data_IF_549109813035
#
_entry.id   IF_549109813035
#
_cell.length_a   1.000
_cell.length_b   1.000
_cell.length_c   1.000
_cell.angle_alpha   90.00
_cell.angle_beta   90.00
_cell.angle_gamma   90.00
#
_symmetry.space_group_name_H-M   'P 1'
#
loop_
_entity.id
_entity.type
_entity.pdbx_description
1 polymer ?
#
# COMPACT_ATOMS: atom_id res chain seq x y z
N UNK A 1 33.43 -32.55 -39.04
CA UNK A 1 32.33 -33.32 -37.75
C UNK A 1 32.62 -32.77 -36.78
N UNK A 2 32.31 -31.49 -36.41
CA UNK A 2 32.28 -31.19 -34.76
C UNK A 2 30.91 -31.50 -34.39
N UNK A 3 31.66 -31.69 -33.09
CA UNK A 3 30.70 -32.22 -31.90
C UNK A 3 30.20 -30.83 -31.45
N UNK A 4 28.63 -31.01 -31.71
CA UNK A 4 27.98 -30.02 -30.95
C UNK A 4 27.44 -30.57 -29.47
N UNK A 5 28.19 -30.51 -28.05
CA UNK A 5 27.26 -30.55 -27.53
C UNK A 5 26.26 -29.51 -26.83
N UNK A 6 25.20 -30.21 -26.89
CA UNK A 6 23.94 -29.64 -26.14
C UNK A 6 24.02 -29.22 -24.58
N UNK A 7 24.36 -28.20 -24.20
CA UNK A 7 24.34 -28.16 -22.50
C UNK A 7 22.97 -28.26 -21.84
N UNK A 8 23.16 -29.19 -21.45
CA UNK A 8 22.40 -30.08 -20.38
C UNK A 8 21.70 -29.15 -19.27
N UNK A 9 19.93 -29.12 -19.37
CA UNK A 9 19.20 -28.42 -19.17
C UNK A 9 19.02 -28.86 -17.29
N UNK A 10 19.55 -28.08 -16.43
CA UNK A 10 19.48 -28.34 -15.23
C UNK A 10 18.08 -28.97 -14.23
N UNK A 11 17.53 -29.58 -14.59
CA UNK A 11 16.24 -30.13 -14.28
C UNK A 11 16.42 -29.12 -12.32
N UNK A 12 15.16 -28.83 -12.29
CA UNK A 12 14.58 -28.36 -10.52
C UNK A 12 14.46 -29.37 -9.80
N UNK A 13 15.72 -29.74 -8.72
CA UNK A 13 15.64 -30.48 -7.98
C UNK A 13 14.24 -30.19 -6.86
N UNK A 14 12.97 -31.04 -6.92
CA UNK A 14 12.50 -31.38 -5.03
C UNK A 14 12.98 -31.20 -4.37
N UNK A 15 12.75 -30.56 -3.38
CA UNK A 15 13.92 -30.49 -1.31
C UNK A 15 12.43 -30.82 -0.96
N UNK A 16 12.93 -31.50 -0.08
CA UNK A 16 12.02 -31.44 1.34
C UNK A 16 12.20 -30.55 2.17
N UNK A 17 11.02 -29.73 3.04
CA UNK A 17 11.11 -28.59 3.63
C UNK A 17 10.67 -29.42 4.66
N UNK A 18 11.68 -29.14 5.88
CA UNK A 18 11.54 -29.15 7.65
C UNK A 18 10.66 -27.84 8.08
N UNK A 19 10.07 -27.99 8.96
CA UNK A 19 8.79 -27.45 9.84
C UNK A 19 9.63 -25.71 10.17
N UNK A 20 11.04 -26.07 9.70
CA UNK A 20 11.79 -24.85 10.14
C UNK A 20 12.54 -24.09 8.85
N UNK A 21 11.64 -24.19 7.84
CA UNK A 21 12.00 -23.96 6.20
C UNK A 21 13.10 -25.04 5.54
N UNK A 22 13.71 -24.65 4.82
CA UNK A 22 14.83 -25.44 3.67
C UNK A 22 16.15 -24.49 4.17
N UNK A 23 17.17 -25.50 4.08
CA UNK A 23 18.44 -25.18 4.04
C UNK A 23 18.94 -23.43 2.64
N UNK A 24 18.23 -23.26 1.97
CA UNK A 24 18.29 -21.89 1.60
C UNK A 24 17.65 -20.98 2.28
N UNK A 25 16.43 -20.92 2.80
CA UNK A 25 15.82 -20.11 3.14
C UNK A 25 16.56 -19.67 4.72
N UNK A 26 16.81 -20.35 5.41
CA UNK A 26 17.62 -20.53 6.35
C UNK A 26 18.86 -19.88 6.10
N UNK A 27 19.48 -20.23 4.95
CA UNK A 27 20.87 -19.21 5.02
C UNK A 27 20.72 -17.90 4.69
N UNK A 28 19.48 -17.66 4.21
CA UNK A 28 19.26 -16.49 3.84
C UNK A 28 18.27 -15.51 4.79
N UNK A 29 18.30 -16.33 6.45
CA UNK A 29 17.59 -15.37 7.34
C UNK A 29 16.06 -15.30 7.67
N UNK A 30 15.62 -15.57 6.34
CA UNK A 30 13.95 -15.02 5.91
C UNK A 30 13.15 -14.80 7.44
N UNK A 31 13.13 -16.41 8.32
CA UNK A 31 12.33 -15.92 9.28
C UNK A 31 12.79 -14.77 9.80
N UNK A 32 13.52 -13.90 10.64
CA UNK A 32 14.52 -13.00 10.68
C UNK A 32 13.49 -11.80 10.20
N UNK A 33 13.55 -11.99 8.92
CA UNK A 33 13.06 -10.24 7.83
C UNK A 33 11.51 -10.11 7.45
N UNK A 34 10.89 -12.06 7.74
CA UNK A 34 9.41 -11.63 8.00
C UNK A 34 8.94 -11.18 8.72
N UNK A 35 9.39 -11.24 10.07
CA UNK A 35 8.64 -10.47 11.11
C UNK A 35 9.28 -9.09 11.49
N UNK A 36 10.42 -8.31 11.43
CA UNK A 36 10.65 -7.31 11.15
C UNK A 36 10.06 -6.44 10.22
N UNK A 37 9.94 -7.38 9.03
CA UNK A 37 9.10 -6.51 7.98
C UNK A 37 7.13 -5.52 8.29
N UNK A 38 7.16 -6.43 9.00
CA UNK A 38 5.92 -5.94 9.62
C UNK A 38 5.46 -5.29 10.64
N UNK A 39 6.39 -5.06 11.88
CA UNK A 39 6.43 -5.09 13.41
C UNK A 39 7.24 -3.39 13.41
N UNK A 40 6.71 -2.35 13.83
CA UNK A 40 6.96 -1.40 14.65
C UNK A 40 7.12 -2.19 15.68
N UNK A 41 8.16 -1.32 16.58
CA UNK A 41 8.42 -1.64 18.19
C UNK A 41 6.76 -0.75 18.43
N UNK A 42 5.91 -1.26 19.22
CA UNK A 42 4.34 -0.90 19.55
C UNK A 42 3.53 -2.12 19.60
N UNK A 43 2.82 -2.92 18.20
CA UNK A 43 2.20 -3.57 18.40
C UNK A 43 2.24 -5.36 18.70
N UNK A 44 2.43 -5.80 20.03
CA UNK A 44 2.75 -7.13 20.69
C UNK A 44 1.53 -8.02 19.87
N UNK A 45 0.32 -7.50 19.33
CA UNK A 45 -0.36 -8.46 18.82
C UNK A 45 0.11 -8.80 17.16
N UNK A 46 0.50 -7.68 16.60
CA UNK A 46 1.03 -7.79 15.02
C UNK A 46 1.98 -8.78 15.35
N UNK A 47 2.54 -8.13 16.01
CA UNK A 47 4.34 -9.14 15.87
C UNK A 47 4.11 -10.66 16.19
N UNK A 48 3.19 -10.91 17.33
CA UNK A 48 2.68 -12.30 17.23
C UNK A 48 2.16 -12.67 15.97
N UNK A 49 1.19 -12.34 15.34
CA UNK A 49 0.60 -12.88 13.89
C UNK A 49 1.37 -13.18 13.35
N UNK A 50 2.68 -12.17 12.97
CA UNK A 50 3.71 -12.48 11.86
C UNK A 50 5.22 -13.74 12.16
N UNK A 51 5.38 -13.61 13.47
CA UNK A 51 5.84 -14.46 13.96
C UNK A 51 5.60 -15.97 14.76
N UNK A 52 4.00 -16.17 14.27
CA UNK A 52 3.58 -17.44 15.35
C UNK A 52 2.54 -17.94 14.29
N UNK A 53 1.76 -16.80 14.16
CA UNK A 53 0.24 -17.60 13.87
C UNK A 53 0.33 -17.55 12.23
N UNK A 54 1.00 -16.66 11.47
CA UNK A 54 1.03 -16.68 9.82
C UNK A 54 1.96 -18.11 9.37
N UNK A 55 3.18 -18.48 10.50
CA UNK A 55 4.05 -19.55 10.23
C UNK A 55 3.18 -20.89 9.96
N UNK A 56 2.54 -20.55 10.86
CA UNK A 56 1.35 -21.96 11.86
C UNK A 56 0.33 -22.37 10.74
N UNK A 57 -0.24 -21.11 10.09
CA UNK A 57 -1.21 -21.05 9.31
C UNK A 57 -0.55 -21.60 7.54
N UNK A 58 0.55 -21.14 7.62
CA UNK A 58 1.29 -21.38 6.77
C UNK A 58 2.17 -23.37 6.08
N UNK A 59 1.90 -23.99 6.80
CA UNK A 59 2.36 -25.39 7.37
C UNK A 59 1.12 -26.37 6.96
N UNK A 60 -0.15 -25.70 6.92
CA UNK A 60 -1.48 -26.14 5.92
C UNK A 60 -1.58 -25.55 4.93
N UNK A 61 -1.37 -24.09 4.85
CA UNK A 61 -1.50 -23.66 3.11
C UNK A 61 -0.36 -23.23 2.60
N UNK A 62 -0.01 -23.89 1.60
CA UNK A 62 1.56 -23.77 1.15
C UNK A 62 1.31 -22.59 0.28
N UNK A 63 -0.06 -21.66 -0.41
CA UNK A 63 -0.16 -20.36 -0.80
C UNK A 63 0.20 -19.25 0.10
N UNK A 64 -0.03 -19.62 1.49
CA UNK A 64 0.19 -18.60 2.69
C UNK A 64 1.46 -18.25 2.63
N UNK A 65 2.31 -19.94 2.70
CA UNK A 65 3.78 -19.52 3.18
C UNK A 65 4.48 -19.01 1.83
N UNK A 66 3.97 -19.15 0.87
CA UNK A 66 4.73 -18.47 -0.96
C UNK A 66 4.38 -17.14 -0.78
N UNK A 67 3.46 -16.52 -0.56
CA UNK A 67 3.38 -15.45 0.03
C UNK A 67 3.56 -14.76 0.75
N UNK A 68 4.24 -15.59 2.02
CA UNK A 68 5.05 -14.85 3.24
C UNK A 68 6.70 -14.85 2.49
N UNK A 69 7.28 -15.08 1.64
CA UNK A 69 8.31 -15.52 1.37
C UNK A 69 8.33 -14.57 0.18
N UNK A 70 7.42 -14.53 -0.09
CA UNK A 70 7.45 -13.22 -1.50
C UNK A 70 7.72 -12.23 -0.90
N UNK A 71 7.33 -11.48 -0.01
CA UNK A 71 6.63 -10.59 0.60
C UNK A 71 8.27 -10.33 1.18
N UNK A 72 8.76 -11.20 2.35
CA UNK A 72 10.00 -10.99 2.63
C UNK A 72 11.42 -10.85 1.78
N UNK A 73 11.18 -11.40 0.75
CA UNK A 73 11.99 -11.56 -0.56
C UNK A 73 12.25 -9.73 -1.15
N UNK A 74 10.83 -9.16 -1.38
CA UNK A 74 10.63 -7.74 -1.53
C UNK A 74 11.38 -6.79 -0.64
N UNK A 75 11.23 -7.22 0.90
CA UNK A 75 11.90 -6.43 1.88
C UNK A 75 13.35 -6.30 2.11
N UNK A 76 13.93 -7.61 1.67
CA UNK A 76 15.18 -8.05 1.61
C UNK A 76 15.91 -7.32 0.21
N UNK A 77 14.94 -6.98 -0.62
CA UNK A 77 15.84 -6.33 -1.88
C UNK A 77 15.70 -4.86 -1.37
N UNK A 78 14.72 -4.11 -0.78
CA UNK A 78 15.08 -2.63 -0.49
C UNK A 78 16.05 -2.92 0.69
N UNK A 79 16.92 -3.55 1.01
CA UNK A 79 17.63 -3.37 2.07
C UNK A 79 19.02 -4.01 1.53
N UNK A 80 19.01 -4.39 0.09
CA UNK A 80 20.19 -4.89 -0.27
C UNK A 80 20.69 -3.83 -1.65
N UNK A 81 22.08 -3.99 -1.92
CA UNK A 81 22.39 -3.38 -3.33
C UNK A 81 22.11 -4.00 -4.45
N UNK A 82 21.67 -3.03 -5.62
CA UNK A 82 20.76 -3.09 -6.17
C UNK A 82 21.17 -4.81 -7.52
N UNK A 83 22.34 -4.82 -7.63
CA UNK A 83 22.40 -6.32 -8.33
C UNK A 83 21.67 -8.11 -7.35
N UNK A 84 21.81 -7.40 -6.26
CA UNK A 84 21.43 -8.99 -5.63
C UNK A 84 19.88 -8.32 -5.21
N UNK A 85 19.25 -7.17 -5.08
CA UNK A 85 17.82 -6.77 -4.90
C UNK A 85 17.30 -7.11 -5.87
N UNK A 86 17.51 -6.71 -7.80
CA UNK A 86 17.22 -7.72 -8.52
C UNK A 86 16.95 -9.21 -8.54
N UNK A 87 17.79 -10.06 -8.15
CA UNK A 87 17.67 -11.48 -7.88
C UNK A 87 16.22 -11.70 -6.77
N UNK A 88 16.73 -11.11 -5.97
CA UNK A 88 15.68 -10.75 -4.27
C UNK A 88 13.97 -11.12 -5.43
N UNK A 89 14.10 -9.75 -5.70
CA UNK A 89 12.91 -9.67 -6.80
C UNK A 89 12.49 -10.36 -7.77
N UNK A 90 13.20 -11.42 -8.09
CA UNK A 90 12.86 -12.66 -9.12
C UNK A 90 12.47 -13.77 -8.22
N UNK A 91 13.38 -14.00 -6.99
CA UNK A 91 12.55 -14.89 -6.62
C UNK A 91 11.89 -14.73 -5.74
N UNK A 92 11.00 -13.22 -4.96
CA UNK A 92 9.98 -13.05 -4.61
C UNK A 92 8.99 -13.27 -5.96
N UNK A 93 9.16 -12.83 -7.14
CA UNK A 93 8.21 -13.05 -8.13
C UNK A 93 7.82 -14.39 -8.59
N UNK A 94 8.49 -15.14 -8.44
CA UNK A 94 8.88 -17.29 -8.40
C UNK A 94 7.96 -17.03 -7.10
N UNK A 95 7.95 -17.12 -6.09
CA UNK A 95 7.15 -17.14 -5.01
C UNK A 95 5.60 -17.05 -5.21
N UNK A 96 5.68 -15.42 -5.33
CA UNK A 96 4.45 -15.43 -6.00
C UNK A 96 3.45 -15.81 -6.64
N UNK A 97 3.73 -16.10 -7.82
CA UNK A 97 3.45 -16.92 -8.95
C UNK A 97 3.25 -18.73 -8.19
N UNK A 98 3.58 -19.56 -7.79
CA UNK A 98 4.00 -19.74 -6.96
C UNK A 98 2.47 -20.21 -6.29
N UNK A 99 1.89 -19.47 -5.56
CA UNK A 99 1.10 -19.05 -4.87
C UNK A 99 -0.19 -19.06 -5.11
N UNK A 100 -0.58 -18.61 -6.40
CA UNK A 100 -1.67 -18.57 -7.31
C UNK A 100 -2.52 -19.55 -7.23
N UNK A 101 -1.95 -20.68 -8.01
CA UNK A 101 -3.03 -21.98 -8.41
C UNK A 101 -3.75 -22.66 -7.00
N UNK A 102 -2.65 -22.22 -5.80
CA UNK A 102 -3.75 -23.10 -4.75
C UNK A 102 -4.34 -21.89 -3.99
N UNK A 103 -3.97 -20.81 -4.37
CA UNK A 103 -4.83 -19.75 -3.62
C UNK A 103 -6.17 -19.81 -4.34
N UNK A 104 -6.36 -19.80 -5.69
CA UNK A 104 -6.82 -19.00 -6.78
C UNK A 104 -8.58 -20.71 -7.10
N UNK A 105 -7.88 -22.14 -6.35
CA UNK A 105 -8.65 -22.75 -5.78
C UNK A 105 -9.18 -22.92 -4.70
N UNK A 106 -8.74 -22.30 -3.26
CA UNK A 106 -9.23 -22.40 -2.13
C UNK A 106 -10.33 -21.42 -2.16
N UNK A 107 -9.97 -20.46 -2.95
CA UNK A 107 -11.18 -19.13 -3.06
C UNK A 107 -12.18 -19.36 -3.45
N UNK A 108 -12.67 -20.55 -4.73
CA UNK A 108 -13.68 -21.15 -4.81
C UNK A 108 -14.73 -21.21 -3.69
N UNK A 109 -14.20 -22.44 -2.95
CA UNK A 109 -14.89 -22.26 -1.56
C UNK A 109 -14.51 -22.32 -0.18
N UNK A 110 -15.09 -20.69 0.03
CA UNK A 110 -14.75 -20.38 1.43
C UNK A 110 -15.31 -20.58 3.06
N UNK A 111 -14.41 -21.50 3.66
CA UNK A 111 -15.15 -21.53 5.11
C UNK A 111 -14.12 -21.36 6.01
N UNK A 112 -14.18 -21.62 7.05
CA UNK A 112 -13.56 -21.20 8.60
C UNK A 112 -12.46 -21.66 8.74
N UNK A 113 -12.43 -22.78 8.25
CA UNK A 113 -10.61 -23.07 8.47
C UNK A 113 -9.74 -22.76 7.32
N UNK A 114 -9.93 -22.19 6.21
CA UNK A 114 -9.19 -21.96 5.09
C UNK A 114 -9.44 -20.31 5.04
N UNK A 115 -10.76 -19.33 5.61
CA UNK A 115 -10.64 -17.91 5.87
C UNK A 115 -9.41 -16.97 5.93
N UNK A 116 -8.97 -17.67 7.14
CA UNK A 116 -7.24 -17.02 7.64
C UNK A 116 -6.87 -16.78 7.09
N UNK A 117 -6.32 -18.07 5.84
CA UNK A 117 -5.07 -18.41 5.21
C UNK A 117 -5.40 -17.76 4.09
N UNK A 118 -6.33 -17.74 3.44
CA UNK A 118 -6.80 -16.60 2.15
C UNK A 118 -6.98 -15.02 2.76
N UNK A 119 -7.55 -14.53 3.42
CA UNK A 119 -7.30 -13.38 4.20
C UNK A 119 -5.98 -12.82 4.30
N UNK A 120 -4.86 -13.77 4.81
CA UNK A 120 -3.67 -13.44 4.87
C UNK A 120 -2.70 -13.34 3.36
N UNK A 121 -3.25 -14.72 2.61
CA UNK A 121 -2.58 -14.12 1.28
C UNK A 121 -3.28 -13.01 0.96
N UNK A 122 -4.62 -12.75 1.01
CA UNK A 122 -4.90 -11.09 0.43
C UNK A 122 -3.98 -10.30 0.47
N UNK A 123 -3.86 -9.84 2.18
CA UNK A 123 -3.14 -8.88 2.12
C UNK A 123 -1.77 -8.72 1.93
N UNK A 124 -1.43 -10.07 1.80
CA UNK A 124 0.44 -9.71 1.08
C UNK A 124 0.32 -9.43 -0.45
N UNK A 125 -0.80 -9.87 -1.17
CA UNK A 125 -1.39 -9.48 -2.51
C UNK A 125 -1.22 -8.07 -2.42
N UNK A 126 -1.76 -6.92 -1.72
CA UNK A 126 -1.85 -5.66 -1.45
C UNK A 126 -0.55 -4.91 -1.06
N UNK A 127 0.56 -6.09 -0.48
CA UNK A 127 1.74 -5.27 -0.15
C UNK A 127 2.72 -5.69 -1.35
N UNK A 128 2.54 -6.64 -1.68
CA UNK A 128 3.19 -6.51 -3.45
C UNK A 128 2.69 -5.96 -4.12
N UNK A 129 1.77 -5.76 -4.45
CA UNK A 129 1.15 -4.54 -4.96
C UNK A 129 1.24 -2.85 -4.92
N UNK A 130 1.40 -2.65 -3.87
CA UNK A 130 2.15 -1.58 -3.65
C UNK A 130 3.71 -1.19 -3.51
N UNK A 131 4.39 -2.47 -3.32
CA UNK A 131 6.06 -2.73 -3.29
C UNK A 131 6.25 -2.64 -5.01
N UNK A 132 5.87 -3.28 -5.34
CA UNK A 132 5.63 -3.40 -7.29
C UNK A 132 5.23 -1.98 -7.57
N UNK A 133 4.27 -1.02 -7.54
CA UNK A 133 3.73 0.05 -8.36
C UNK A 133 4.89 1.01 -8.00
N UNK A 134 5.44 1.10 -6.53
CA UNK A 134 6.65 1.90 -6.48
C UNK A 134 7.77 1.78 -7.03
N UNK A 135 8.43 0.08 -7.33
CA UNK A 135 9.56 -0.01 -8.24
C UNK A 135 9.44 0.55 -9.46
N UNK A 136 8.07 -0.02 -10.66
CA UNK A 136 7.33 0.92 -11.53
C UNK A 136 7.33 2.01 -11.39
N UNK A 137 6.92 2.68 -10.24
CA UNK A 137 6.69 4.37 -11.00
C UNK A 137 8.44 4.61 -10.95
N UNK A 138 9.42 4.52 -10.19
CA UNK A 138 10.61 5.20 -10.25
C UNK A 138 11.28 4.61 -12.15
N UNK A 139 10.97 3.37 -12.15
CA UNK A 139 12.07 2.92 -13.71
C UNK A 139 10.66 3.90 -14.83
N UNK A 140 9.56 4.05 -14.77
CA UNK A 140 8.89 4.80 -15.27
C UNK A 140 9.55 6.30 -15.60
N UNK A 141 9.27 7.20 -13.70
CA UNK A 141 9.73 8.34 -13.92
C UNK A 141 11.14 8.58 -14.57
N UNK A 142 12.25 7.61 -14.12
CA UNK A 142 13.10 7.83 -14.97
C UNK A 142 13.60 7.94 -16.18
N UNK A 143 12.41 6.75 -17.37
CA UNK A 143 12.36 6.77 -18.47
C UNK A 143 11.71 8.11 -19.06
N UNK A 144 10.99 8.81 -18.08
CA UNK A 144 10.49 9.85 -18.55
C UNK A 144 11.68 11.15 -18.86
N UNK A 145 12.72 11.49 -18.00
CA UNK A 145 13.43 11.89 -17.86
C UNK A 145 14.57 11.80 -19.08
N UNK A 146 14.74 10.66 -19.12
CA UNK A 146 15.89 10.23 -20.33
C UNK A 146 14.86 9.97 -22.12
N UNK A 147 13.75 10.32 -21.97
CA UNK A 147 12.99 10.15 -23.21
C UNK A 147 11.88 10.86 -23.53
N UNK A 148 11.87 12.64 -22.97
CA UNK A 148 10.46 13.20 -22.94
C UNK A 148 9.49 13.02 -24.69
N UNK A 149 9.68 12.36 -25.44
CA UNK A 149 8.63 11.97 -26.17
C UNK A 149 8.01 11.04 -25.71
N UNK A 150 8.43 9.71 -25.21
CA UNK A 150 7.60 9.07 -24.54
C UNK A 150 6.84 9.37 -23.04
N UNK A 151 6.29 10.56 -23.07
CA UNK A 151 5.67 10.63 -21.93
C UNK A 151 4.66 10.17 -22.02
N UNK A 152 3.84 10.13 -22.73
CA UNK A 152 2.19 9.32 -22.84
C UNK A 152 2.44 8.01 -22.04
N UNK A 153 3.32 7.35 -22.75
CA UNK A 153 3.27 6.02 -22.71
C UNK A 153 3.89 5.74 -21.23
N UNK A 154 4.74 6.87 -20.69
CA UNK A 154 5.09 6.50 -19.33
C UNK A 154 3.45 6.94 -18.27
N UNK A 155 2.60 7.63 -18.42
CA UNK A 155 1.81 9.07 -18.05
C UNK A 155 1.00 7.15 -17.79
N UNK A 156 0.23 6.70 -19.01
CA UNK A 156 -0.74 5.62 -18.81
C UNK A 156 -0.16 4.32 -18.50
N UNK A 157 1.47 3.55 -18.21
CA UNK A 157 2.08 2.58 -17.53
C UNK A 157 1.82 3.10 -15.79
N UNK A 158 2.18 4.34 -14.84
CA UNK A 158 1.65 5.23 -14.11
C UNK A 158 0.46 5.01 -13.37
N UNK A 159 -0.19 5.53 -14.41
CA UNK A 159 -1.93 5.33 -14.49
C UNK A 159 -2.38 4.10 -13.83
N UNK A 160 -2.00 3.39 -14.72
CA UNK A 160 -2.01 1.83 -15.24
C UNK A 160 -1.68 1.02 -13.45
N UNK A 161 -0.47 1.53 -12.95
CA UNK A 161 0.07 0.94 -11.40
C UNK A 161 -0.79 1.05 -10.37
N UNK A 162 -0.92 2.71 -10.96
CA UNK A 162 -2.18 3.22 -9.42
C UNK A 162 -3.30 2.65 -9.48
N UNK A 163 -3.89 2.76 -10.12
CA UNK A 163 -5.42 1.91 -10.42
C UNK A 163 -5.28 0.15 -10.28
N UNK A 164 -3.87 -0.65 -10.20
CA UNK A 164 -3.86 -1.58 -9.89
C UNK A 164 -3.62 -1.93 -8.43
N UNK A 165 -3.23 -0.72 -7.50
CA UNK A 165 -3.45 -1.00 -6.13
C UNK A 165 -4.45 -0.61 -5.75
N UNK A 166 -5.43 0.02 -6.13
CA UNK A 166 -6.90 0.79 -5.84
C UNK A 166 -8.31 -0.78 -6.00
N UNK A 167 -7.30 -1.49 -7.39
CA UNK A 167 -8.05 -2.86 -7.80
C UNK A 167 -7.87 -3.92 -6.49
N UNK A 168 -6.48 -4.21 -6.08
CA UNK A 168 -6.25 -5.09 -5.02
C UNK A 168 -6.29 -5.45 -4.04
N UNK A 169 -6.14 -3.58 -3.53
CA UNK A 169 -7.45 -3.53 -2.46
C UNK A 169 -8.57 -4.11 -2.19
N UNK A 170 -9.70 -3.25 -3.08
CA UNK A 170 -11.13 -3.75 -3.20
C UNK A 170 -11.44 -5.12 -3.06
N UNK A 171 -10.43 -5.88 -3.86
CA UNK A 171 -10.56 -7.31 -3.54
C UNK A 171 -10.26 -8.03 -2.80
N UNK A 172 -9.39 -7.62 -1.64
CA UNK A 172 -9.46 -7.90 -0.02
C UNK A 172 -10.87 -7.87 0.67
N UNK A 173 -10.87 -6.60 0.03
CA UNK A 173 -12.17 -6.45 1.06
C UNK A 173 -13.26 -6.96 0.72
N UNK A 174 -13.55 -7.31 -0.59
CA UNK A 174 -14.24 -8.77 -1.24
C UNK A 174 -14.43 -9.91 -0.66
N UNK A 175 -13.04 -10.31 -0.29
CA UNK A 175 -13.04 -11.59 0.70
C UNK A 175 -13.33 -10.86 2.28
N UNK A 176 -13.05 -10.13 2.78
CA UNK A 176 -13.01 -9.99 4.06
C UNK A 176 -14.67 -10.02 4.37
N UNK A 177 -15.17 -9.42 3.49
CA UNK A 177 -16.82 -9.25 4.01
C UNK A 177 -17.46 -10.79 3.64
N UNK A 178 -17.04 -11.57 3.31
CA UNK A 178 -17.66 -13.01 2.91
C UNK A 178 -17.12 -13.55 4.41
N UNK A 179 -15.54 -13.09 4.86
CA UNK A 179 -15.05 -14.18 5.96
C UNK A 179 -15.27 -13.30 7.06
N UNK A 180 -16.10 -12.47 8.02
CA UNK A 180 -15.62 -11.23 8.53
C UNK A 180 -16.15 -11.65 10.26
N UNK A 181 -16.66 -12.64 9.75
CA UNK A 181 -16.98 -13.21 11.13
C UNK A 181 -16.08 -14.44 11.89
N UNK A 182 -15.37 -14.68 10.95
CA UNK A 182 -14.26 -15.64 11.09
C UNK A 182 -12.79 -15.17 11.25
N UNK A 183 -12.91 -13.95 10.38
CA UNK A 183 -11.63 -13.47 10.63
C UNK A 183 -11.41 -12.17 11.91
N UNK A 184 -12.24 -11.83 12.42
CA UNK A 184 -13.25 -10.91 13.58
C UNK A 184 -12.66 -12.19 15.00
N UNK A 185 -12.86 -13.57 14.95
CA UNK A 185 -12.66 -14.20 16.05
C UNK A 185 -11.67 -15.37 15.75
N UNK A 186 -10.82 -14.76 14.49
CA UNK A 186 -9.59 -15.63 14.01
C UNK A 186 -8.37 -14.76 14.85
N UNK A 187 -7.09 -15.81 13.92
CA UNK A 187 -6.02 -15.20 14.64
C UNK A 187 -5.72 -14.13 13.77
N UNK A 188 -6.33 -13.40 12.83
CA UNK A 188 -6.44 -12.44 11.85
C UNK A 188 -6.74 -11.41 12.68
N UNK A 189 -7.41 -11.21 13.64
CA UNK A 189 -8.62 -10.28 14.16
C UNK A 189 -7.34 -9.34 14.86
N UNK A 190 -5.97 -9.73 14.80
CA UNK A 190 -5.45 -8.01 14.99
C UNK A 190 -5.02 -7.25 14.06
N UNK A 191 -5.11 -7.86 12.70
CA UNK A 191 -4.74 -7.01 11.29
C UNK A 191 -6.24 -6.04 10.82
N UNK A 192 -7.59 -6.48 11.77
CA UNK A 192 -8.45 -5.63 11.06
C UNK A 192 -8.97 -4.84 12.17
N UNK A 193 -8.69 -4.55 13.53
CA UNK A 193 -8.58 -4.43 14.72
C UNK A 193 -8.76 -2.32 14.38
N UNK A 194 -9.68 -2.10 14.46
CA UNK A 194 -9.83 -0.51 14.17
C UNK A 194 -9.73 0.45 15.69
N UNK A 195 -8.94 0.87 15.70
CA UNK A 195 -8.48 1.58 17.08
C UNK A 195 -9.51 2.75 16.93
N UNK A 196 -10.03 3.14 18.57
CA UNK A 196 -11.13 4.03 18.47
C UNK A 196 -10.19 5.43 19.11
N UNK A 197 -10.10 6.27 18.76
CA UNK A 197 -9.03 7.58 19.32
C UNK A 197 -9.73 7.84 20.55
N UNK A 198 -8.74 7.84 21.72
CA UNK A 198 -8.88 8.82 23.00
C UNK A 198 -9.61 10.01 22.69
N UNK A 199 -10.28 10.92 23.62
CA UNK A 199 -10.93 12.26 23.10
C UNK A 199 -10.21 13.66 22.51
N UNK A 200 -11.23 13.62 21.33
CA UNK A 200 -10.21 14.41 20.73
C UNK A 200 -10.38 15.98 21.21
N UNK A 201 -8.66 16.46 21.32
CA UNK A 201 -7.74 17.27 21.05
C UNK A 201 -8.87 18.96 20.48
N UNK A 202 -8.69 19.96 20.82
CA UNK A 202 -9.09 20.96 20.47
C UNK A 202 -8.16 21.38 19.30
N UNK A 203 -6.93 21.27 19.34
CA UNK A 203 -5.75 21.32 18.18
C UNK A 203 -6.32 20.35 16.98
N UNK A 204 -6.58 19.04 16.88
CA UNK A 204 -6.68 18.17 16.38
C UNK A 204 -7.99 18.48 15.54
N UNK A 205 -8.99 19.10 16.31
CA UNK A 205 -10.58 19.57 15.68
C UNK A 205 -10.62 20.33 14.79
N UNK A 206 -9.59 21.80 14.97
CA UNK A 206 -8.83 22.37 14.04
C UNK A 206 -8.67 22.23 12.76
N UNK A 207 -7.28 21.16 13.31
CA UNK A 207 -6.36 20.53 12.10
C UNK A 207 -7.52 19.87 11.19
N UNK A 208 -8.24 18.90 11.81
CA UNK A 208 -9.38 18.64 10.77
C UNK A 208 -9.96 19.51 9.90
N UNK A 209 -10.79 20.33 10.65
CA UNK A 209 -11.20 21.17 9.75
C UNK A 209 -10.53 22.66 8.53
N UNK A 210 -9.12 22.69 9.09
CA UNK A 210 -8.44 23.32 7.71
C UNK A 210 -8.19 22.62 6.87
N UNK A 211 -7.60 21.51 7.12
CA UNK A 211 -7.63 20.39 6.20
C UNK A 211 -8.67 20.01 5.25
N UNK A 212 -10.02 19.57 5.79
CA UNK A 212 -11.57 19.53 5.33
C UNK A 212 -11.76 20.85 4.50
N UNK A 213 -11.45 22.25 4.65
CA UNK A 213 -11.66 23.58 3.92
C UNK A 213 -10.99 23.32 2.89
N UNK A 214 -9.67 22.93 2.69
CA UNK A 214 -8.65 22.87 1.72
C UNK A 214 -9.18 22.05 0.71
N UNK A 215 -9.46 20.45 1.37
CA UNK A 215 -9.45 19.63 0.11
C UNK A 215 -11.22 19.94 -0.64
N UNK A 216 -11.88 20.63 0.25
CA UNK A 216 -13.39 20.88 -0.29
C UNK A 216 -13.10 21.81 -1.71
N UNK A 217 -11.96 22.63 -1.86
CA UNK A 217 -11.86 23.20 -2.59
C UNK A 217 -11.47 22.59 -3.80
N UNK A 218 -10.61 21.80 -4.11
CA UNK A 218 -10.45 21.08 -5.20
C UNK A 218 -11.86 20.70 -6.12
N UNK A 219 -12.81 20.53 -5.16
CA UNK A 219 -14.05 20.00 -6.02
C UNK A 219 -14.73 21.32 -7.21
N UNK A 220 -14.13 22.78 -7.04
CA UNK A 220 -14.10 23.54 -8.41
C UNK A 220 -14.05 23.31 -9.51
N UNK A 221 -12.02 22.50 -9.55
CA UNK A 221 -11.50 22.17 -10.35
C UNK A 221 -12.44 21.52 -11.55
N UNK A 222 -13.39 20.56 -11.57
CA UNK A 222 -14.48 20.24 -12.05
C UNK A 222 -15.39 20.46 -12.14
N UNK A 223 -16.01 21.38 -10.93
CA UNK A 223 -17.68 21.68 -10.84
C UNK A 223 -17.40 23.26 -11.76
N UNK A 224 -16.40 24.31 -12.15
CA UNK A 224 -16.58 25.05 -12.84
C UNK A 224 -15.65 24.91 -13.96
N UNK A 225 -15.13 23.78 -14.30
CA UNK A 225 -14.76 23.44 -15.78
C UNK A 225 -16.37 22.88 -16.88
N UNK A 226 -16.29 23.80 -18.20
CA UNK A 226 -17.59 23.56 -18.85
C UNK A 226 -17.44 21.75 -19.68
N UNK A 227 -16.17 21.81 -19.67
CA UNK A 227 -15.64 20.53 -20.75
C UNK A 227 -16.06 18.80 -19.49
N UNK A 228 -16.43 19.28 -18.31
CA UNK A 228 -16.26 18.09 -17.61
C UNK A 228 -17.80 17.79 -18.00
N UNK A 229 -18.00 16.15 -17.99
CA UNK A 229 -19.54 16.31 -18.21
C UNK A 229 -20.04 15.49 -16.57
N UNK A 230 -20.76 15.85 -16.70
CA UNK A 230 -21.66 16.04 -15.16
C UNK A 230 -21.75 14.50 -14.28
N UNK A 231 -21.78 13.40 -15.01
CA UNK A 231 -21.67 12.16 -14.68
C UNK A 231 -19.78 12.06 -13.92
N UNK A 232 -19.12 12.48 -14.61
CA UNK A 232 -16.97 12.48 -14.61
C UNK A 232 -17.34 13.47 -13.18
N UNK A 233 -17.98 14.33 -13.25
CA UNK A 233 -17.94 15.47 -11.93
C UNK A 233 -18.27 14.73 -10.51
N UNK A 234 -19.44 14.08 -10.92
CA UNK A 234 -20.08 13.49 -9.72
C UNK A 234 -19.22 11.96 -9.04
N UNK A 235 -18.29 11.67 -9.99
CA UNK A 235 -17.58 10.64 -9.82
C UNK A 235 -16.18 11.15 -8.74
N UNK A 236 -15.70 12.21 -9.70
CA UNK A 236 -14.82 13.09 -8.98
C UNK A 236 -15.09 13.14 -7.51
N UNK A 237 -16.42 13.87 -7.86
CA UNK A 237 -16.45 14.61 -5.82
C UNK A 237 -17.14 13.66 -5.33
N UNK A 238 -17.65 12.74 -5.53
CA UNK A 238 -17.69 10.91 -4.84
C UNK A 238 -16.40 10.49 -3.68
N UNK A 239 -15.47 10.51 -4.90
CA UNK A 239 -14.27 10.31 -4.46
C UNK A 239 -13.43 11.31 -3.76
N UNK A 240 -13.46 12.55 -3.92
CA UNK A 240 -13.24 13.63 -2.83
C UNK A 240 -14.01 13.62 -1.48
N UNK A 241 -15.15 13.39 -1.63
CA UNK A 241 -16.08 12.72 -0.13
C UNK A 241 -15.28 12.78 0.50
N UNK A 242 -14.71 11.02 0.29
CA UNK A 242 -14.67 10.33 0.33
C UNK A 242 -12.74 10.42 1.41
N UNK A 243 -12.41 11.06 0.22
CA UNK A 243 -10.78 11.19 1.02
C UNK A 243 -10.65 12.57 1.95
N UNK A 244 -11.89 13.11 2.00
CA UNK A 244 -11.82 14.06 3.13
C UNK A 244 -12.25 13.36 4.22
N UNK A 245 -13.49 12.43 4.29
CA UNK A 245 -13.67 11.70 5.15
C UNK A 245 -12.42 10.36 5.80
N UNK A 246 -11.81 10.08 4.64
CA UNK A 246 -9.86 9.75 4.90
C UNK A 246 -9.00 10.21 5.94
N UNK A 247 -9.04 11.70 5.83
CA UNK A 247 -8.39 12.87 6.19
C UNK A 247 -8.82 13.24 7.77
N UNK A 248 -9.90 13.12 7.87
CA UNK A 248 -10.29 13.43 8.91
C UNK A 248 -9.94 12.37 10.11
N UNK A 249 -10.42 10.94 9.41
CA UNK A 249 -10.46 9.73 10.11
C UNK A 249 -9.14 9.36 10.37
N UNK A 250 -8.20 9.36 9.70
CA UNK A 250 -6.56 9.37 9.97
C UNK A 250 -6.14 10.36 10.70
N UNK A 251 -6.15 11.61 10.91
CA UNK A 251 -5.68 12.50 12.05
C UNK A 251 -6.74 12.57 13.21
N UNK A 252 -7.57 11.95 13.27
CA UNK A 252 -8.32 11.24 14.87
C UNK A 252 -7.68 10.49 15.31
N UNK A 253 -6.94 9.62 14.64
CA UNK A 253 -6.22 8.34 14.93
C UNK A 253 -4.94 8.60 15.68
N UNK A 254 -4.23 9.68 14.90
CA UNK A 254 -2.73 9.87 14.84
C UNK A 254 -2.53 10.54 16.52
N UNK A 255 -1.69 9.49 17.15
CA UNK A 255 -1.24 9.95 18.39
C UNK A 255 0.27 10.65 18.13
N UNK A 256 0.12 12.20 18.49
CA UNK A 256 0.72 13.08 18.44
C UNK A 256 2.13 12.36 19.10
N UNK A 257 3.51 12.81 18.95
CA UNK A 257 4.51 12.84 20.28
C UNK A 257 4.46 14.16 21.30
N UNK A 258 4.78 13.67 22.21
CA UNK A 258 4.56 14.53 23.82
C UNK A 258 5.47 15.87 23.41
N UNK A 259 4.57 17.12 23.90
CA UNK A 259 4.94 18.50 23.48
C UNK A 259 6.28 18.68 24.34
N UNK A 260 7.44 18.91 23.88
CA UNK A 260 8.93 19.65 23.99
C UNK A 260 8.17 20.76 24.95
N UNK A 261 9.32 21.04 26.18
CA UNK A 261 8.60 22.63 27.01
C UNK A 261 9.27 23.42 25.89
N UNK A 262 9.85 23.36 24.96
CA UNK A 262 10.42 24.64 24.24
C UNK A 262 9.42 25.13 22.83
N UNK A 263 8.40 24.48 22.91
CA UNK A 263 7.28 24.62 21.96
C UNK A 263 6.25 25.55 22.11
N UNK A 264 5.84 25.92 23.00
CA UNK A 264 5.07 27.22 23.73
C UNK A 264 5.17 27.86 23.08
N UNK A 265 6.38 28.90 22.86
CA UNK A 265 6.16 30.29 22.25
C UNK A 265 6.48 30.73 21.14
N UNK A 266 6.08 29.51 20.28
CA UNK A 266 5.56 30.41 19.25
C UNK A 266 4.28 30.04 18.77
N UNK A 267 3.24 30.17 19.05
CA UNK A 267 1.67 30.56 19.01
C UNK A 267 1.39 32.05 18.09
N UNK A 268 1.97 31.43 17.00
CA UNK A 268 1.18 32.70 15.64
C UNK A 268 0.18 32.12 14.61
N UNK A 269 -0.95 32.31 15.51
CA UNK A 269 -2.28 31.96 14.72
C UNK A 269 -2.60 31.54 12.97
N UNK A 270 -1.63 31.08 12.49
CA UNK A 270 -1.86 30.89 10.91
C UNK A 270 -1.82 29.04 11.01
N UNK A 271 -2.55 28.18 10.66
CA UNK A 271 -2.20 27.17 10.42
C UNK A 271 -1.55 26.66 9.29
N UNK A 272 -0.52 26.56 8.71
CA UNK A 272 0.81 26.28 7.60
C UNK A 272 0.26 24.26 7.76
N UNK A 273 -0.34 23.93 6.36
CA UNK A 273 -0.67 22.70 6.33
C UNK A 273 0.47 21.98 5.79
N UNK A 274 1.85 22.85 5.55
CA UNK A 274 2.74 22.01 5.71
C UNK A 274 3.44 21.98 6.97
N UNK A 275 3.11 22.66 8.13
CA UNK A 275 3.56 22.90 9.93
C UNK A 275 2.81 21.68 10.06
N UNK A 276 1.52 21.35 9.61
CA UNK A 276 0.38 19.97 10.42
C UNK A 276 0.94 19.32 9.78
N UNK A 277 0.69 19.09 8.20
CA UNK A 277 1.54 17.78 8.15
C UNK A 277 2.91 16.81 8.20
N UNK A 278 4.39 18.02 8.59
CA UNK A 278 5.37 17.42 9.52
C UNK A 278 5.34 17.38 10.61
N UNK A 279 3.71 17.82 11.35
CA UNK A 279 3.48 17.32 13.16
C UNK A 279 3.05 16.07 13.42
N UNK A 280 2.15 16.07 12.13
CA UNK A 280 0.93 14.52 12.16
C UNK A 280 2.21 13.45 11.54
N UNK A 281 2.97 13.76 10.50
CA UNK A 281 3.75 12.54 10.40
C UNK A 281 5.44 12.56 10.99
N UNK A 282 4.98 13.02 12.12
CA UNK A 282 5.79 12.74 13.13
C UNK A 282 4.94 11.89 14.22
N UNK A 283 4.04 12.23 14.30
CA UNK A 283 3.18 10.84 14.88
C UNK A 283 3.36 10.09 14.88
N UNK A 284 2.27 8.32 15.62
CA UNK A 284 2.37 7.33 15.53
C UNK A 284 0.79 6.97 15.03
N UNK A 285 0.78 6.34 14.18
CA UNK A 285 -0.80 5.41 13.75
C UNK A 285 -0.72 4.54 14.13
N UNK A 286 -1.51 3.78 15.23
CA UNK A 286 -1.60 2.05 15.43
C UNK A 286 -2.20 1.72 14.25
N UNK A 287 -3.58 2.04 13.97
CA UNK A 287 -4.67 1.83 12.94
C UNK A 287 -4.31 1.95 11.71
N UNK A 288 -3.40 1.36 11.07
CA UNK A 288 -3.59 1.22 9.63
C UNK A 288 -4.39 0.96 8.37
N UNK A 289 -4.91 0.19 8.84
CA UNK A 289 -6.37 -0.08 8.15
C UNK A 289 -7.07 0.86 7.42
N UNK A 290 -7.36 1.96 8.33
CA UNK A 290 -7.84 2.98 8.55
C UNK A 290 -7.46 3.97 7.29
N UNK A 291 -5.88 4.16 6.86
CA UNK A 291 -5.50 4.59 5.54
C UNK A 291 -6.31 4.34 3.90
N UNK A 292 -6.59 3.23 4.35
CA UNK A 292 -6.88 2.53 3.10
C UNK A 292 -8.44 3.01 2.95
N UNK A 293 -9.14 3.38 4.25
CA UNK A 293 -10.49 3.62 3.62
C UNK A 293 -10.56 4.06 2.50
N UNK A 294 -9.65 5.23 1.92
CA UNK A 294 -10.48 5.81 0.40
C UNK A 294 -10.28 4.58 -0.68
N UNK A 295 -9.34 3.98 -0.76
CA UNK A 295 -9.28 3.02 -1.41
C UNK A 295 -10.57 1.41 -1.73
N UNK A 296 -10.63 1.65 -0.67
CA UNK A 296 -11.81 0.54 -0.31
C UNK A 296 -12.89 0.77 -0.98
N UNK A 297 -13.45 2.44 -0.60
CA UNK A 297 -14.25 3.69 -1.14
C UNK A 297 -14.76 4.00 -2.61
N UNK A 298 -13.66 3.91 -3.57
CA UNK A 298 -13.53 4.00 -4.53
C UNK A 298 -14.73 3.24 -5.52
N UNK A 299 -14.85 3.68 -6.29
CA UNK A 299 -16.08 3.63 -7.26
C UNK A 299 -15.07 2.99 -8.84
N UNK A 300 -15.83 1.79 -9.39
CA UNK A 300 -15.48 1.66 -10.56
C UNK A 300 -15.19 2.29 -11.55
N UNK A 301 -15.91 3.94 -11.48
CA UNK A 301 -15.59 4.64 -12.54
C UNK A 301 -14.79 5.40 -12.65
N UNK A 302 -14.67 5.53 -10.88
CA UNK A 302 -13.75 6.49 -10.28
C UNK A 302 -11.85 5.55 -11.12
N UNK A 303 -12.19 4.02 -10.18
CA UNK A 303 -10.87 3.54 -11.10
C UNK A 303 -10.67 3.55 -12.38
N UNK A 304 -11.74 3.53 -12.79
CA UNK A 304 -11.10 3.92 -14.52
C UNK A 304 -10.94 5.06 -15.08
N UNK A 305 -11.28 6.42 -14.22
CA UNK A 305 -10.52 7.60 -14.79
C UNK A 305 -9.14 7.68 -14.31
N UNK A 306 -8.84 6.89 -13.31
CA UNK A 306 -7.33 6.27 -13.01
C UNK A 306 -6.87 5.88 -14.05
N UNK A 307 -7.09 4.78 -14.43
CA UNK A 307 -6.14 3.90 -15.47
C UNK A 307 -6.46 4.87 -16.91
N UNK A 308 -7.39 5.80 -17.32
CA UNK A 308 -7.30 6.97 -18.20
C UNK A 308 -5.99 7.59 -17.95
N UNK A 309 -5.89 7.93 -16.41
CA UNK A 309 -4.87 9.08 -16.02
C UNK A 309 -5.67 10.45 -16.31
N UNK A 310 -6.69 10.15 -16.37
CA UNK A 310 -7.47 11.72 -15.98
C UNK A 310 -6.81 12.49 -15.17
N UNK A 311 -6.33 13.96 -15.24
CA UNK A 311 -6.23 14.76 -14.62
C UNK A 311 -6.01 15.32 -13.02
N UNK A 312 -7.75 15.06 -13.11
CA UNK A 312 -8.36 15.55 -11.87
C UNK A 312 -8.69 14.49 -10.63
N UNK A 313 -8.47 12.96 -11.24
CA UNK A 313 -7.90 11.62 -10.66
C UNK A 313 -6.42 12.13 -10.17
N UNK A 314 -5.66 12.36 -10.51
CA UNK A 314 -4.64 12.57 -10.74
C UNK A 314 -4.10 12.97 -9.43
N UNK A 315 -4.95 14.64 -9.61
CA UNK A 315 -4.94 15.46 -8.48
C UNK A 315 -5.38 14.52 -7.20
N UNK A 316 -6.47 14.42 -7.02
CA UNK A 316 -6.80 13.32 -6.10
C UNK A 316 -6.36 12.80 -5.63
N UNK A 317 -5.59 11.37 -6.06
CA UNK A 317 -4.73 10.60 -5.72
C UNK A 317 -3.39 11.60 -4.98
N UNK A 318 -2.79 12.36 -5.69
CA UNK A 318 -1.77 13.03 -5.04
C UNK A 318 -1.95 13.53 -3.66
N UNK A 319 -3.46 13.94 -3.22
CA UNK A 319 -3.52 14.52 -2.10
C UNK A 319 -3.71 13.35 -1.47
N UNK A 320 -4.39 11.91 -1.87
CA UNK A 320 -4.40 10.92 -0.71
C UNK A 320 -2.92 10.32 -0.57
N UNK A 321 -1.83 10.99 -1.40
CA UNK A 321 -0.48 10.78 -0.67
C UNK A 321 0.26 11.25 0.25
N UNK A 322 -0.98 12.05 0.46
CA UNK A 322 -0.20 13.28 2.01
C UNK A 322 -0.58 11.86 2.99
N UNK A 323 -1.67 11.72 3.02
CA UNK A 323 -2.63 10.63 3.81
C UNK A 323 -1.36 9.50 4.16
N UNK A 324 -1.37 8.68 2.63
CA UNK A 324 -0.27 7.88 2.57
C UNK A 324 1.31 8.06 3.42
N UNK A 325 1.86 9.12 3.40
CA UNK A 325 2.92 9.29 3.94
C UNK A 325 2.98 9.94 5.11
N UNK A 326 1.98 10.48 5.70
CA UNK A 326 1.79 10.92 7.46
C UNK A 326 1.71 8.87 7.68
N UNK A 327 1.07 8.27 7.36
CA UNK A 327 0.99 6.99 8.00
C UNK A 327 2.07 5.59 7.96
N UNK A 328 2.71 5.65 6.58
CA UNK A 328 3.33 4.60 6.41
C UNK A 328 4.94 5.03 5.30
N UNK A 329 4.97 6.38 5.57
CA UNK A 329 6.86 7.45 4.89
C UNK A 329 7.41 5.68 5.32
N UNK A 330 7.78 5.47 6.78
CA UNK A 330 8.91 4.45 7.17
C UNK A 330 8.17 3.02 6.82
N UNK A 331 7.31 2.61 6.55
CA UNK A 331 7.11 1.11 6.00
C UNK A 331 7.76 1.19 4.59
N UNK A 332 8.56 -0.37 4.71
CA UNK A 332 9.64 -0.26 3.78
C UNK A 332 8.29 -0.54 2.30
N UNK A 333 7.21 -1.37 2.18
CA UNK A 333 6.28 -1.38 1.21
C UNK A 333 5.67 -0.35 0.72
N UNK A 334 5.49 0.77 0.86
CA UNK A 334 4.78 2.22 0.61
C UNK A 334 6.18 3.05 0.35
N UNK A 335 7.59 2.79 0.06
CA UNK A 335 8.45 3.21 0.23
C UNK A 335 8.50 4.32 -1.21
N UNK A 336 8.74 5.78 -0.58
CA UNK A 336 9.01 6.19 -2.08
C UNK A 336 7.17 6.71 -2.82
N UNK A 337 6.47 5.63 -2.24
CA UNK A 337 5.07 5.62 -3.13
C UNK A 337 4.54 7.11 -3.05
N UNK A 338 4.46 7.82 -1.97
CA UNK A 338 3.68 9.24 -2.03
C UNK A 338 4.23 9.94 -2.58
N UNK A 339 5.70 10.06 -2.48
CA UNK A 339 6.85 11.19 -3.62
C UNK A 339 6.18 10.50 -4.79
N UNK A 340 5.97 9.30 -5.31
CA UNK A 340 5.73 8.81 -6.50
C UNK A 340 4.54 9.24 -7.33
N UNK A 341 3.35 8.90 -6.50
CA UNK A 341 2.24 9.78 -6.53
C UNK A 341 2.37 11.17 -6.94
N UNK A 342 2.53 11.79 -6.32
CA UNK A 342 2.66 13.10 -6.22
C UNK A 342 3.44 13.52 -7.79
N UNK A 343 4.73 12.97 -7.88
CA UNK A 343 5.21 13.14 -9.32
C UNK A 343 4.52 12.55 -10.75
N UNK A 344 4.02 11.76 -10.40
CA UNK A 344 2.85 10.97 -11.57
C UNK A 344 1.52 12.37 -11.93
N UNK A 345 1.15 12.69 -10.76
CA UNK A 345 0.42 14.00 -10.91
C UNK A 345 1.29 15.03 -11.35
N UNK A 346 2.46 15.79 -11.07
CA UNK A 346 3.25 17.19 -11.75
C UNK A 346 3.72 16.44 -12.93
N UNK A 347 3.98 15.45 -13.63
CA UNK A 347 3.73 14.76 -15.04
C UNK A 347 3.01 15.03 -15.94
N UNK A 348 1.57 14.70 -15.49
CA UNK A 348 0.12 14.50 -16.35
C UNK A 348 0.01 16.04 -16.34
N UNK A 349 0.04 16.85 -15.48
CA UNK A 349 -0.57 17.97 -15.69
C UNK A 349 0.39 19.51 -15.70
N UNK A 350 1.81 18.69 -15.98
CA UNK A 350 2.83 19.78 -16.51
C UNK A 350 3.18 20.62 -15.29
N UNK A 351 4.29 21.42 -15.95
CA UNK A 351 5.05 21.95 -14.70
C UNK A 351 4.22 23.67 -14.47
N UNK A 352 3.81 23.98 -13.33
CA UNK A 352 2.88 25.51 -12.80
C UNK A 352 1.32 24.95 -12.20
N UNK A 353 0.81 23.43 -12.38
CA UNK A 353 -0.61 23.39 -11.83
C UNK A 353 -1.07 22.93 -10.44
N UNK A 354 0.44 22.91 -9.53
CA UNK A 354 0.44 22.29 -8.17
C UNK A 354 0.82 23.09 -7.05
N UNK A 355 1.26 24.13 -8.04
CA UNK A 355 1.79 25.83 -6.76
C UNK A 355 0.30 26.26 -6.28
#
# INVERSE_FOLDING_TARGET
MANDTVPATKSRKFHHKSRYGCAPCKKRRIKIYTAAAFTKPGSPSLAKLFREDIPSLSASFSFLGHGLLSVAYIHLASLSQPKTSKKLLIDSAYHFNQALPGYLESIKNITENNSSALFGFAIFVVLVSFANSSEEASVLLQRAEDQPYKCEETIRGLSVAAARVARSIQNIFGIFWRCQQWISSGPLSPAIRRYIPPTLSENLMEWIRVEDEHLARLGRLWGEAPTVPLEQACTLSASLSCLRDTFAMVTQLIVLPPKNNEESNIETSSYDLRRMHRKLSAGRLDDIPSVFTWYIRLSPEFVSLMEQGNAYAMVVLAHYAIVLDRACSDRWWTHRLSQRFVAVAELILGPGYLE
#
